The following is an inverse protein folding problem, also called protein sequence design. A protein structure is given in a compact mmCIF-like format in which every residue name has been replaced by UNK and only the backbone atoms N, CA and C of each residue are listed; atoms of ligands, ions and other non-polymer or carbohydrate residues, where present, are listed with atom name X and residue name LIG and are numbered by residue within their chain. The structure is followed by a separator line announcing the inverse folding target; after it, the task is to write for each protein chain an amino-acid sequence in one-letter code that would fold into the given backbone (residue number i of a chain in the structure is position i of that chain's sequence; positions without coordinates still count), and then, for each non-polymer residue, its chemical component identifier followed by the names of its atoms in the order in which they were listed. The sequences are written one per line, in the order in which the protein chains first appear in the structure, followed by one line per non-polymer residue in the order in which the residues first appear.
data_IF_227905929758
#
_entry.id   IF_227905929758
#
_cell.length_a   1.000
_cell.length_b   1.000
_cell.length_c   1.000
_cell.angle_alpha   90.00
_cell.angle_beta   90.00
_cell.angle_gamma   90.00
#
_symmetry.space_group_name_H-M   'P 1'
#
loop_
_entity.id
_entity.type
_entity.pdbx_description
1 polymer ?
#
# COMPACT_ATOMS: atom_id res chain seq x y z
N UNK A 1 -3.54 4.21 16.62
CA UNK A 1 -3.69 3.14 15.57
C UNK A 1 -4.50 1.86 16.14
N UNK A 2 -3.98 1.53 17.26
CA UNK A 2 -5.13 0.37 18.07
C UNK A 2 -6.77 0.77 18.37
N UNK A 3 -7.02 1.91 18.70
CA UNK A 3 -8.39 2.92 18.74
C UNK A 3 -8.92 3.27 17.85
N UNK A 4 -8.11 3.19 16.50
CA UNK A 4 -8.93 3.44 14.97
C UNK A 4 -8.94 2.63 14.41
N UNK A 5 -10.41 2.72 14.19
CA UNK A 5 -10.90 1.11 12.58
C UNK A 5 -10.38 1.40 11.66
N UNK A 6 -10.44 0.29 11.02
CA UNK A 6 -10.12 0.28 9.41
C UNK A 6 -10.79 0.86 8.29
N UNK A 7 -12.19 0.35 8.26
CA UNK A 7 -13.36 0.57 7.38
C UNK A 7 -14.15 1.12 8.42
N UNK A 8 -14.93 0.41 9.32
CA UNK A 8 -16.14 0.73 10.07
C UNK A 8 -15.57 1.92 10.91
N UNK A 9 -16.11 3.01 10.96
CA UNK A 9 -15.97 4.05 12.08
C UNK A 9 -16.82 3.56 13.31
N UNK A 10 -15.72 4.43 14.51
CA UNK A 10 -16.40 4.27 16.18
C UNK A 10 -16.85 2.74 16.34
N UNK A 11 -16.38 1.75 15.56
CA UNK A 11 -16.19 0.46 15.87
C UNK A 11 -15.75 -0.03 17.74
N UNK A 12 -16.69 -0.67 18.34
CA UNK A 12 -16.77 -1.21 19.36
C UNK A 12 -16.26 -2.86 19.71
N UNK A 13 -16.36 -3.54 18.89
CA UNK A 13 -15.89 -5.04 18.90
C UNK A 13 -14.62 -4.92 18.14
N UNK A 14 -13.77 -5.55 19.10
CA UNK A 14 -12.31 -6.27 19.12
C UNK A 14 -12.23 -7.20 17.52
N UNK A 15 -13.09 -7.91 17.41
CA UNK A 15 -12.56 -8.66 16.17
C UNK A 15 -12.52 -7.94 15.24
N UNK A 16 -13.23 -6.74 15.08
CA UNK A 16 -13.62 -5.96 13.64
C UNK A 16 -11.74 -5.19 13.67
N UNK A 17 -11.42 -5.28 12.72
CA UNK A 17 -10.08 -5.04 12.36
C UNK A 17 -10.03 -3.41 12.58
N UNK A 18 -8.86 -3.59 13.37
CA UNK A 18 -8.11 -2.01 13.42
C UNK A 18 -7.42 -1.87 12.60
N UNK A 19 -6.90 -0.45 12.08
CA UNK A 19 -5.24 -0.09 11.54
C UNK A 19 -4.23 -0.21 12.61
N UNK A 20 -3.70 -0.88 13.66
CA UNK A 20 -3.05 -1.54 14.35
C UNK A 20 -2.75 -3.01 13.47
N UNK A 21 -4.31 -3.44 14.38
CA UNK A 21 -4.51 -5.18 13.21
C UNK A 21 -4.16 -5.21 11.86
N UNK A 22 -4.54 -4.46 11.46
CA UNK A 22 -4.38 -4.46 9.76
C UNK A 22 -2.37 -4.19 9.05
N UNK A 23 -2.18 -3.18 9.84
CA UNK A 23 -0.59 -3.38 9.44
C UNK A 23 0.40 -4.24 10.32
N UNK A 24 -0.08 -5.19 11.62
CA UNK A 24 0.47 -6.06 11.45
C UNK A 24 0.39 -7.29 10.90
N UNK A 25 -1.19 -7.48 9.95
CA UNK A 25 -1.72 -8.17 9.17
C UNK A 25 -0.61 -7.86 7.67
N UNK A 26 -0.44 -6.85 7.14
CA UNK A 26 0.66 -6.11 6.11
C UNK A 26 2.15 -6.27 5.88
N UNK A 27 2.43 -6.57 7.76
CA UNK A 27 3.91 -6.60 7.57
C UNK A 27 3.86 -7.73 7.56
N UNK A 28 3.13 -9.25 8.53
CA UNK A 28 3.49 -10.24 8.10
C UNK A 28 3.55 -10.78 6.80
N UNK A 29 2.54 -10.50 5.68
CA UNK A 29 2.78 -10.67 4.60
C UNK A 29 3.62 -10.16 4.01
N UNK A 30 4.17 -9.26 3.67
CA UNK A 30 5.37 -8.26 3.48
C UNK A 30 6.62 -9.27 3.82
N UNK A 31 6.56 -9.71 5.16
CA UNK A 31 7.92 -10.36 5.46
C UNK A 31 7.31 -11.98 4.66
N UNK A 32 6.43 -12.76 4.86
CA UNK A 32 6.13 -13.87 4.12
C UNK A 32 6.39 -13.39 2.31
N UNK A 33 6.25 -12.29 1.59
CA UNK A 33 6.79 -11.95 0.30
C UNK A 33 8.49 -12.12 0.71
N UNK A 34 9.00 -10.97 1.53
CA UNK A 34 10.35 -11.02 0.88
C UNK A 34 10.77 -12.54 1.72
N UNK A 35 10.42 -13.21 2.39
CA UNK A 35 11.12 -14.54 2.06
C UNK A 35 10.89 -15.35 1.24
N UNK A 36 10.08 -15.18 0.59
CA UNK A 36 9.57 -16.22 -1.08
C UNK A 36 10.47 -16.25 -2.12
N UNK A 37 10.52 -14.38 -1.63
CA UNK A 37 11.66 -14.05 -2.81
C UNK A 37 13.07 -13.98 -2.59
N UNK A 38 13.70 -14.36 -1.48
CA UNK A 38 14.63 -14.92 -1.09
C UNK A 38 15.26 -16.15 -1.32
N UNK A 39 13.98 -17.07 -0.57
CA UNK A 39 14.23 -18.90 -0.94
C UNK A 39 14.47 -18.35 -2.54
N UNK A 40 13.60 -18.00 -3.25
CA UNK A 40 13.95 -18.30 -4.55
C UNK A 40 15.23 -17.52 -5.40
N UNK A 41 16.06 -16.94 -5.37
CA UNK A 41 16.71 -15.87 -5.15
C UNK A 41 18.06 -16.48 -5.07
N UNK A 42 18.33 -17.21 -3.73
CA UNK A 42 19.45 -18.36 -3.20
C UNK A 42 19.58 -19.30 -3.72
N UNK A 43 18.36 -19.85 -4.72
CA UNK A 43 18.73 -20.85 -6.03
C UNK A 43 19.64 -20.19 -6.80
N UNK A 44 20.07 -18.85 -6.87
CA UNK A 44 20.64 -18.35 -7.94
C UNK A 44 21.92 -18.02 -7.69
N UNK A 45 22.27 -18.11 -6.42
CA UNK A 45 23.46 -17.24 -5.45
C UNK A 45 22.93 -15.74 -5.14
N UNK A 46 22.88 -15.32 -4.29
CA UNK A 46 22.16 -14.09 -3.65
C UNK A 46 23.42 -13.01 -4.30
N UNK A 47 24.64 -13.05 -3.73
CA UNK A 47 25.42 -12.52 -4.55
C UNK A 47 25.53 -11.54 -5.80
N UNK A 48 24.91 -12.33 -6.50
CA UNK A 48 24.82 -11.98 -7.77
C UNK A 48 22.91 -10.83 -7.79
N UNK A 49 22.94 -10.73 -6.82
CA UNK A 49 21.78 -9.63 -6.95
C UNK A 49 22.71 -8.51 -5.57
N UNK A 50 23.33 -8.80 -5.30
CA UNK A 50 23.69 -7.52 -3.88
C UNK A 50 23.06 -7.99 -3.20
N UNK A 51 22.76 -9.31 -2.63
CA UNK A 51 21.89 -9.39 -1.16
C UNK A 51 22.65 -10.54 -0.14
N UNK A 52 23.95 -10.69 -0.67
CA UNK A 52 24.56 -11.67 0.13
C UNK A 52 24.67 -10.90 1.62
N UNK A 53 24.49 -11.44 2.81
CA UNK A 53 24.69 -11.19 4.08
C UNK A 53 23.60 -9.91 5.14
N UNK A 54 22.66 -9.67 3.20
CA UNK A 54 21.50 -8.64 3.91
C UNK A 54 20.40 -9.32 4.03
N UNK A 55 20.25 -10.39 3.96
CA UNK A 55 18.82 -10.76 4.35
C UNK A 55 17.76 -10.92 5.38
N UNK A 56 18.21 -10.76 6.35
CA UNK A 56 17.19 -9.85 7.84
C UNK A 56 17.52 -8.67 7.18
N UNK A 57 18.30 -7.67 6.71
CA UNK A 57 17.83 -6.42 6.45
C UNK A 57 16.84 -6.30 5.22
N UNK A 58 17.05 -7.03 4.02
CA UNK A 58 16.27 -6.91 3.80
C UNK A 58 14.56 -7.41 4.26
N UNK A 59 14.20 -8.23 4.85
CA UNK A 59 12.95 -8.83 5.52
C UNK A 59 12.73 -8.03 6.46
N UNK A 60 13.55 -7.48 7.41
CA UNK A 60 12.99 -6.34 8.53
C UNK A 60 12.56 -5.13 7.90
N UNK A 61 12.97 -4.65 6.81
CA UNK A 61 12.95 -3.44 6.09
C UNK A 61 11.09 -3.65 5.02
N UNK A 62 11.21 -4.69 4.97
CA UNK A 62 9.68 -4.97 4.06
C UNK A 62 8.69 -5.30 5.46
N UNK A 63 9.41 -5.41 6.67
CA UNK A 63 8.15 -5.83 7.72
C UNK A 63 8.14 -4.58 8.54
N UNK A 64 8.88 -4.10 8.64
CA UNK A 64 9.12 -2.25 9.37
C UNK A 64 7.79 -1.23 8.07
N UNK A 65 8.32 -1.51 7.20
CA UNK A 65 7.79 -0.30 6.08
C UNK A 65 6.14 -0.58 5.87
N UNK A 66 6.08 -2.04 6.21
CA UNK A 66 4.65 -2.41 5.83
C UNK A 66 3.52 -2.54 7.27
N UNK A 67 4.40 -2.29 8.34
CA UNK A 67 4.25 -2.14 9.57
C UNK A 67 3.16 -0.35 10.04
N UNK A 68 4.10 0.87 9.02
CA UNK A 68 3.66 2.11 8.88
C UNK A 68 3.68 2.22 8.33
N UNK A 69 3.11 1.43 6.95
CA UNK A 69 2.73 2.27 5.50
C UNK A 69 1.61 3.50 5.67
N UNK A 70 0.55 2.75 6.62
CA UNK A 70 -0.50 3.93 6.35
C UNK A 70 -0.68 4.63 7.73
N UNK A 71 0.37 4.77 8.27
CA UNK A 71 0.65 6.14 9.31
C UNK A 71 0.38 7.36 9.03
N UNK A 72 0.25 8.03 7.75
CA UNK A 72 -0.17 9.43 7.68
C UNK A 72 -1.85 9.11 6.89
N UNK A 73 -2.18 8.28 6.94
CA UNK A 73 -4.13 8.31 6.83
C UNK A 73 -4.47 9.04 7.72
N UNK A 74 -5.40 9.57 7.32
CA UNK A 74 -6.49 10.76 8.08
C UNK A 74 -7.71 9.30 8.66
N UNK A 75 -8.32 9.69 9.65
CA UNK A 75 -9.88 9.15 10.20
C UNK A 75 -11.02 9.04 9.22
N UNK A 76 -11.25 8.11 8.36
CA UNK A 76 -12.46 7.96 7.20
C UNK A 76 -11.07 7.61 5.85
N UNK A 77 -10.09 7.63 5.88
CA UNK A 77 -9.48 7.54 4.94
C UNK A 77 -9.69 8.50 3.10
N UNK A 78 -9.48 7.96 2.24
CA UNK A 78 -10.05 8.93 1.35
C UNK A 78 -10.94 9.75 1.38
N UNK A 79 -12.08 9.38 1.76
CA UNK A 79 -13.63 10.19 2.29
C UNK A 79 -12.76 11.66 3.21
N UNK A 80 -11.94 11.88 4.07
CA UNK A 80 -11.44 13.00 4.76
C UNK A 80 -10.14 13.07 3.57
N UNK A 81 -9.30 12.52 2.95
CA UNK A 81 -8.25 13.26 1.89
C UNK A 81 -9.01 14.37 1.26
N UNK A 82 -10.42 13.84 0.77
CA UNK A 82 -10.88 14.54 -0.49
C UNK A 82 -11.57 15.61 0.79
N UNK A 83 -12.10 15.66 1.65
CA UNK A 83 -12.43 17.21 2.70
C UNK A 83 -11.96 17.42 3.19
N UNK A 84 -10.49 17.13 3.61
CA UNK A 84 -9.57 18.34 4.01
C UNK A 84 -9.22 18.57 3.02
N UNK A 85 -8.83 18.71 1.47
CA UNK A 85 -8.64 19.22 0.47
C UNK A 85 -9.57 19.87 0.09
N UNK A 86 -10.45 19.61 0.00
CA UNK A 86 -11.85 20.71 -0.38
C UNK A 86 -11.90 21.99 0.29
N UNK A 87 -11.30 21.73 1.84
CA UNK A 87 -11.39 22.60 2.94
C UNK A 87 -10.13 23.56 2.83
N UNK A 88 -9.59 22.81 2.56
CA UNK A 88 -8.14 23.66 2.26
C UNK A 88 -7.75 24.96 1.27
N UNK A 89 -8.54 24.13 -0.18
CA UNK A 89 -9.05 25.44 -1.28
C UNK A 89 -9.74 26.43 -0.72
N UNK A 90 -11.23 26.11 -0.18
CA UNK A 90 -12.01 26.90 -0.05
C UNK A 90 -11.29 27.79 1.44
N UNK A 91 -10.56 27.58 1.97
CA UNK A 91 -10.31 28.47 3.48
C UNK A 91 -8.99 28.57 3.55
N UNK A 92 -8.27 28.24 2.84
CA UNK A 92 -6.57 28.62 2.87
C UNK A 92 -6.20 29.21 1.82
N UNK A 93 -6.50 28.46 0.54
CA UNK A 93 -5.88 28.82 -0.66
C UNK A 93 -6.52 30.37 -0.98
N UNK A 94 -7.37 30.86 -0.89
CA UNK A 94 -7.57 32.06 -1.03
C UNK A 94 -7.18 33.53 0.38
N UNK A 95 -6.62 33.11 1.25
CA UNK A 95 -5.80 33.34 2.08
C UNK A 95 -4.36 33.50 1.44
N UNK A 96 -3.69 32.91 1.21
CA UNK A 96 -2.62 32.76 0.30
C UNK A 96 -2.21 33.34 -0.87
N UNK A 97 -3.07 33.58 -1.52
CA UNK A 97 -3.46 34.32 -2.76
C UNK A 97 -3.62 36.16 -1.81
N UNK A 98 -4.22 35.92 -1.87
CA UNK A 98 -4.07 37.90 -1.09
C UNK A 98 -2.95 37.98 -0.49
N UNK A 99 -2.17 36.91 0.15
CA UNK A 99 -1.11 37.68 0.84
C UNK A 99 -0.17 38.04 0.10
N UNK A 100 0.40 39.37 -0.08
CA UNK A 100 1.10 40.22 -0.59
C UNK A 100 2.60 39.95 -0.42
N UNK A 101 3.42 39.56 -1.83
CA UNK A 101 4.49 39.51 -1.63
C UNK A 101 5.51 40.57 -1.61
N UNK A 102 6.32 40.42 -1.03
CA UNK A 102 7.56 41.62 -1.10
C UNK A 102 8.67 41.64 -2.04
N UNK A 103 9.22 40.25 -2.30
CA UNK A 103 10.20 39.92 -2.99
C UNK A 103 9.59 38.81 -4.27
N UNK A 104 10.62 38.42 -5.15
CA UNK A 104 10.57 37.25 -6.21
C UNK A 104 10.82 36.25 -5.34
N UNK A 105 11.37 35.98 -4.44
CA UNK A 105 11.43 34.33 -4.11
C UNK A 105 10.11 34.22 -2.97
N UNK A 106 9.93 34.97 -2.33
CA UNK A 106 7.88 35.03 -1.71
C UNK A 106 7.21 34.53 -3.01
N UNK A 107 7.02 35.09 -4.32
CA UNK A 107 5.70 34.84 -5.00
C UNK A 107 6.32 33.37 -5.18
N UNK A 108 7.71 33.21 -5.69
CA UNK A 108 7.69 31.35 -6.03
C UNK A 108 7.34 30.54 -5.07
N UNK A 109 7.71 30.61 -3.66
CA UNK A 109 7.30 30.16 -2.85
C UNK A 109 6.02 30.04 -2.53
N UNK A 110 5.57 30.95 -2.75
CA UNK A 110 3.82 31.03 -2.74
C UNK A 110 2.85 30.32 -3.82
N UNK A 111 3.72 30.28 -4.69
CA UNK A 111 3.23 29.20 -6.29
C UNK A 111 3.16 28.26 -5.81
N UNK A 112 4.43 27.81 -5.13
CA UNK A 112 4.93 26.58 -4.75
C UNK A 112 3.82 25.89 -3.94
N UNK A 113 3.53 26.58 -3.03
CA UNK A 113 2.53 26.48 -1.33
C UNK A 113 1.31 26.31 -1.83
N UNK A 114 0.91 26.74 -2.85
CA UNK A 114 -0.32 26.83 -3.55
C UNK A 114 -0.81 25.41 -3.89
N UNK A 115 0.34 24.74 -4.71
CA UNK A 115 -0.35 23.33 -4.79
C UNK A 115 0.04 22.45 -4.18
N UNK A 116 0.91 22.37 -2.85
CA UNK A 116 1.82 21.99 -1.92
C UNK A 116 0.23 21.49 -1.09
N UNK A 117 -0.31 22.78 -0.49
CA UNK A 117 -1.51 22.30 0.40
C UNK A 117 -2.74 22.33 -0.15
N UNK A 118 -3.27 22.26 -1.84
CA UNK A 118 -3.96 21.58 -2.31
C UNK A 118 -4.03 20.03 -2.63
N UNK A 119 -3.19 19.30 -2.42
CA UNK A 119 -2.70 18.25 -2.67
C UNK A 119 -2.28 17.46 -1.26
N UNK A 120 -3.08 17.36 -0.46
CA UNK A 120 -3.15 16.82 1.07
C UNK A 120 -3.10 14.95 0.36
N UNK A 121 -2.58 14.41 1.08
CA UNK A 121 -2.19 12.49 0.81
C UNK A 121 -1.91 12.07 1.43
N UNK A 122 -1.93 10.93 2.27
CA UNK A 122 -2.12 10.29 3.17
C UNK A 122 -0.36 9.68 3.19
N UNK A 123 0.20 8.74 1.79
CA UNK A 123 1.43 8.95 1.55
C UNK A 123 2.22 10.20 1.77
N UNK A 124 2.00 11.20 1.61
CA UNK A 124 2.94 12.31 1.24
C UNK A 124 2.46 12.48 3.56
N UNK A 125 1.69 12.80 4.30
CA UNK A 125 1.74 13.00 5.34
C UNK A 125 2.41 11.95 6.14
N UNK A 126 2.53 10.54 5.85
CA UNK A 126 3.69 9.25 6.01
C UNK A 126 4.88 9.88 6.49
N UNK A 127 5.36 10.64 5.37
CA UNK A 127 6.82 10.81 5.46
C UNK A 127 7.00 12.24 6.33
N UNK A 128 6.01 12.77 6.26
CA UNK A 128 6.08 14.26 7.17
C UNK A 128 6.37 13.57 8.51
N UNK A 129 4.78 12.66 8.97
CA UNK A 129 4.94 12.11 10.39
C UNK A 129 6.20 11.59 10.97
N UNK A 130 6.95 11.02 9.84
CA UNK A 130 7.99 9.86 10.08
C UNK A 130 9.45 10.55 10.49
N UNK A 131 9.44 11.71 10.14
CA UNK A 131 10.65 12.19 10.14
C UNK A 131 10.26 14.37 10.82
N UNK A 132 9.27 14.74 10.42
CA UNK A 132 9.28 16.16 11.45
C UNK A 132 8.69 15.98 12.50
N UNK A 133 7.30 15.34 12.78
CA UNK A 133 6.48 15.30 13.63
C UNK A 133 7.06 14.33 15.20
N UNK A 134 6.49 12.80 14.25
CA UNK A 134 7.44 12.52 15.39
C UNK A 134 8.59 11.82 15.72
N UNK A 135 9.71 12.60 14.19
CA UNK A 135 10.78 12.07 14.14
C UNK A 135 11.45 10.59 14.28
N UNK A 136 10.99 9.89 13.98
CA UNK A 136 10.94 8.33 14.57
C UNK A 136 12.51 7.60 14.11
N UNK A 137 13.96 8.73 14.21
CA UNK A 137 15.41 8.04 13.91
C UNK A 137 15.05 6.66 13.27
N UNK A 138 14.60 6.89 12.05
CA UNK A 138 14.54 5.94 11.02
C UNK A 138 16.28 6.00 10.36
N UNK A 139 16.66 5.22 9.56
CA UNK A 139 17.74 5.36 8.52
C UNK A 139 17.11 5.62 6.91
N UNK A 140 18.12 6.04 6.38
CA UNK A 140 17.38 6.26 4.94
C UNK A 140 16.20 5.42 4.09
N UNK A 141 16.95 4.01 4.19
CA UNK A 141 16.42 2.89 3.59
C UNK A 141 15.34 2.84 4.09
N UNK A 142 15.02 2.68 5.56
CA UNK A 142 13.90 2.52 6.16
C UNK A 142 12.93 3.78 5.48
N UNK A 143 13.50 5.24 5.48
CA UNK A 143 12.13 6.78 5.18
C UNK A 143 11.70 6.22 3.74
N UNK A 144 12.64 6.02 3.14
CA UNK A 144 12.30 5.67 1.53
C UNK A 144 11.72 4.87 0.84
N UNK A 145 11.64 3.70 1.85
CA UNK A 145 10.85 2.24 1.66
C UNK A 145 9.14 2.51 1.77
N UNK A 146 9.15 3.65 2.57
CA UNK A 146 7.70 4.39 3.21
C UNK A 146 7.32 4.96 1.31
N UNK A 147 8.07 5.27 0.77
CA UNK A 147 7.68 6.72 -0.61
C UNK A 147 7.23 5.97 -1.19
N UNK A 148 5.67 5.53 -1.12
CA UNK A 148 5.04 4.80 -2.04
C UNK A 148 5.02 5.36 -3.38
N UNK A 149 4.79 6.91 -3.62
CA UNK A 149 4.47 7.60 -4.93
C UNK A 149 6.04 8.42 -4.36
N UNK A 150 6.35 8.69 -5.87
CA UNK A 150 7.53 9.23 -5.96
C UNK A 150 7.63 11.05 -6.45
N UNK A 151 6.29 11.71 -6.51
CA UNK A 151 5.59 12.92 -6.85
C UNK A 151 5.94 13.79 -5.61
N UNK A 152 6.32 14.83 -5.40
CA UNK A 152 5.91 15.73 -4.91
C UNK A 152 4.70 16.22 -4.33
N UNK A 153 4.18 16.77 -3.54
CA UNK A 153 2.92 17.65 -3.36
C UNK A 153 2.44 18.91 -4.99
N UNK A 154 3.68 19.66 -4.59
CA UNK A 154 4.05 20.55 -5.17
C UNK A 154 4.17 20.48 -6.75
N UNK A 155 4.55 19.48 -7.31
CA UNK A 155 4.37 19.04 -8.28
C UNK A 155 3.34 18.50 -9.36
N UNK A 156 2.90 19.35 -10.85
CA UNK A 156 2.00 18.56 -11.49
C UNK A 156 1.61 17.20 -11.61
N UNK A 157 0.62 16.60 -11.52
CA UNK A 157 0.33 15.27 -11.94
C UNK A 157 0.91 15.13 -13.26
N UNK A 158 1.99 13.44 -13.53
CA UNK A 158 2.27 13.74 -14.65
C UNK A 158 1.41 12.79 -15.93
N UNK A 159 1.41 13.42 -17.06
CA UNK A 159 0.79 12.60 -18.50
C UNK A 159 0.64 11.02 -18.41
N UNK A 160 -0.23 10.81 -19.23
CA UNK A 160 -0.19 9.76 -19.71
C UNK A 160 0.97 8.86 -20.11
N UNK A 161 1.99 9.99 -21.08
CA UNK A 161 2.92 9.67 -21.86
C UNK A 161 4.03 9.03 -20.78
N UNK A 162 4.36 9.97 -19.52
CA UNK A 162 5.33 10.04 -18.59
C UNK A 162 5.10 8.23 -18.34
N UNK A 163 6.25 7.41 -18.45
CA UNK A 163 7.20 6.25 -17.99
C UNK A 163 6.84 5.78 -16.98
N UNK A 164 7.02 6.77 -16.09
CA UNK A 164 6.83 6.56 -14.75
C UNK A 164 5.48 6.70 -14.15
N UNK A 165 4.39 6.93 -15.09
CA UNK A 165 2.86 7.67 -14.55
C UNK A 165 2.51 7.19 -13.39
N UNK A 166 2.60 5.96 -13.51
CA UNK A 166 1.88 5.37 -12.39
C UNK A 166 2.55 5.44 -10.87
N UNK A 167 3.60 5.59 -10.88
CA UNK A 167 4.33 5.50 -9.67
C UNK A 167 4.57 7.08 -9.52
N UNK A 168 4.19 7.99 -10.09
CA UNK A 168 3.68 9.83 -9.67
C UNK A 168 2.27 9.93 -10.02
N UNK A 169 1.60 9.30 -9.68
CA UNK A 169 -0.12 9.68 -9.51
C UNK A 169 -0.49 10.20 -8.92
N UNK A 170 -0.11 10.04 -7.31
CA UNK A 170 -0.27 10.40 -6.30
C UNK A 170 0.89 11.73 -5.34
N UNK A 171 0.92 12.47 -4.76
CA UNK A 171 1.96 13.16 -3.77
C UNK A 171 2.44 11.99 -3.03
N UNK A 172 3.93 11.69 -2.74
CA UNK A 172 4.43 10.91 -2.29
C UNK A 172 5.17 12.07 -1.04
N UNK A 173 5.33 13.00 -1.04
CA UNK A 173 6.29 14.33 -0.17
C UNK A 173 5.71 15.62 -0.29
N UNK A 174 5.78 16.18 0.85
CA UNK A 174 5.48 17.62 0.66
C UNK A 174 6.61 18.55 0.26
N UNK A 175 6.67 19.57 -0.01
CA UNK A 175 7.61 21.01 -0.32
C UNK A 175 8.89 20.98 0.87
N UNK A 176 8.56 20.76 2.28
CA UNK A 176 9.17 20.79 3.48
C UNK A 176 9.90 19.71 3.24
N UNK A 177 9.89 18.70 3.28
CA UNK A 177 10.23 17.08 2.89
C UNK A 177 11.21 17.45 1.87
N UNK A 178 11.32 18.15 0.65
CA UNK A 178 11.99 17.53 -0.33
C UNK A 178 13.18 17.56 -0.27
N UNK A 179 13.84 18.43 0.17
CA UNK A 179 15.59 18.61 0.39
C UNK A 179 15.88 17.22 1.31
N UNK A 180 15.38 16.52 2.42
CA UNK A 180 15.46 15.17 2.80
C UNK A 180 15.01 14.34 1.48
N UNK A 181 13.78 14.56 1.01
CA UNK A 181 13.89 13.08 0.14
C UNK A 181 14.85 13.45 -0.93
N UNK A 182 15.56 14.37 -1.74
CA UNK A 182 16.62 14.16 -2.75
C UNK A 182 17.92 14.13 -2.24
N UNK A 183 18.42 14.26 -0.67
CA UNK A 183 18.93 14.33 0.25
C UNK A 183 19.34 12.53 0.11
N UNK A 184 18.15 11.63 0.31
CA UNK A 184 18.39 10.23 0.76
C UNK A 184 18.35 9.66 -0.50
N UNK A 185 17.44 10.41 -1.50
CA UNK A 185 17.82 9.63 -3.30
C UNK A 185 18.99 9.97 -3.91
N UNK A 186 19.54 10.93 -3.58
CA UNK A 186 21.08 11.02 -4.07
C UNK A 186 21.81 9.92 -2.79
N UNK A 187 21.86 10.27 -1.33
CA UNK A 187 23.38 8.98 -0.87
C UNK A 187 22.66 7.60 -1.41
N UNK A 188 21.55 6.80 -1.82
CA UNK A 188 21.54 5.92 -1.82
C UNK A 188 21.38 5.40 -3.67
N UNK A 189 21.57 6.34 -4.35
CA UNK A 189 21.67 6.65 -6.07
C UNK A 189 20.45 5.92 -6.24
N UNK A 190 19.18 7.10 -5.87
CA UNK A 190 18.27 6.90 -6.27
C UNK A 190 17.81 7.69 -7.52
N UNK A 191 17.62 7.23 -8.59
CA UNK A 191 17.10 8.65 -9.71
C UNK A 191 15.91 9.42 -9.14
N UNK A 192 16.02 10.27 -9.47
CA UNK A 192 14.68 10.84 -9.28
C UNK A 192 13.13 10.60 -10.02
N UNK A 193 12.38 10.60 -9.09
CA UNK A 193 11.17 9.88 -9.47
C UNK A 193 10.96 8.38 -9.89
N UNK A 194 11.69 7.69 -9.33
CA UNK A 194 12.54 6.08 -9.14
C UNK A 194 12.28 5.77 -7.59
N UNK A 195 11.26 3.87 -7.27
CA UNK A 195 11.02 3.69 -6.73
C UNK A 195 11.89 2.85 -5.89
N UNK A 196 11.67 2.55 -4.47
CA UNK A 196 12.50 2.32 -3.54
C UNK A 196 12.28 0.55 -4.17
N UNK A 197 12.85 -0.71 -4.43
CA UNK A 197 12.63 -2.08 -4.00
C UNK A 197 11.53 -2.57 -2.94
N UNK A 198 11.80 -1.95 -1.97
CA UNK A 198 10.90 -2.94 -0.83
C UNK A 198 9.44 -2.46 -0.97
N UNK A 199 9.65 -0.92 -1.45
CA UNK A 199 8.24 -0.56 -1.60
C UNK A 199 7.09 -1.31 -2.38
N UNK A 200 7.65 -1.91 -3.80
CA UNK A 200 6.77 -2.59 -4.18
C UNK A 200 5.80 -4.33 -3.65
N UNK A 201 7.18 -4.59 -2.39
CA UNK A 201 6.47 -5.31 -1.56
C UNK A 201 5.79 -4.89 -0.16
N UNK A 202 5.73 -4.21 0.25
CA UNK A 202 5.29 -3.44 1.02
C UNK A 202 3.24 -2.74 0.07
N UNK A 203 3.25 -1.88 -1.12
CA UNK A 203 2.15 -2.32 -1.61
C UNK A 203 1.60 -3.84 -2.01
N UNK A 204 2.26 -4.59 -2.57
CA UNK A 204 1.75 -5.94 -2.44
C UNK A 204 1.41 -6.51 -1.62
N UNK A 205 1.79 -6.21 -0.56
CA UNK A 205 1.36 -6.90 1.07
C UNK A 205 0.08 -5.81 1.53
N UNK A 206 -0.05 -4.75 1.35
CA UNK A 206 -1.24 -3.96 1.28
C UNK A 206 -2.47 -4.39 0.67
N UNK A 207 -2.60 -4.81 -0.64
CA UNK A 207 -3.26 -4.84 -1.14
C UNK A 207 -3.77 -6.82 -1.19
N UNK A 208 -2.75 -7.18 -1.04
CA UNK A 208 -3.01 -9.26 -0.55
C UNK A 208 -3.80 -9.09 0.45
N UNK A 209 -3.46 -8.50 1.66
CA UNK A 209 -4.02 -7.95 2.76
C UNK A 209 -5.53 -7.68 2.97
N UNK A 210 -6.16 -6.78 1.68
CA UNK A 210 -7.93 -6.39 1.72
C UNK A 210 -8.37 -7.51 1.62
N UNK A 211 -7.56 -8.45 0.05
CA UNK A 211 -8.53 -9.82 -0.39
C UNK A 211 -9.53 -9.77 0.15
N UNK A 212 -9.34 -10.02 1.24
CA UNK A 212 -10.61 -10.35 2.30
C UNK A 212 -11.56 -9.76 3.59
N UNK A 213 -10.80 -9.19 3.74
CA UNK A 213 -10.38 -8.16 4.89
C UNK A 213 -12.24 -7.69 4.94
N UNK A 214 -12.68 -6.82 4.28
CA UNK A 214 -14.19 -5.62 4.31
C UNK A 214 -15.14 -7.07 3.88
N UNK A 215 -15.08 -8.07 3.71
CA UNK A 215 -16.40 -9.32 3.81
C UNK A 215 -15.68 -9.88 4.93
N UNK A 216 -15.29 -10.09 5.42
CA UNK A 216 -14.66 -11.10 7.16
C UNK A 216 -15.42 -9.72 7.95
N UNK A 217 -15.20 -8.69 7.77
CA UNK A 217 -15.09 -7.71 9.28
C UNK A 217 -16.80 -7.48 9.03
N UNK A 218 -17.76 -7.46 7.55
CA UNK A 218 -18.68 -7.36 7.37
C UNK A 218 -19.87 -8.37 8.09
N UNK A 219 -19.39 -9.54 7.84
CA UNK A 219 -20.04 -10.76 8.56
C UNK A 219 -19.88 -10.97 9.98
N UNK A 220 -18.70 -10.82 10.37
CA UNK A 220 -18.35 -10.31 11.84
C UNK A 220 -19.32 -9.25 12.58
N UNK A 221 -19.66 -8.59 11.96
CA UNK A 221 -20.52 -7.16 12.56
C UNK A 221 -22.09 -7.48 12.18
N UNK A 222 -22.22 -8.90 11.28
CA UNK A 222 -23.40 -9.30 11.30
C UNK A 222 -24.45 -8.35 9.84
N UNK A 223 -23.40 -8.03 9.35
CA UNK A 223 -24.16 -6.71 8.18
C UNK A 223 -24.80 -8.15 7.08
N UNK A 224 -23.80 -9.25 6.71
CA UNK A 224 -24.20 -10.36 6.01
C UNK A 224 -23.87 -11.01 6.68
N UNK A 225 -24.68 -12.27 5.84
CA UNK A 225 -24.52 -13.66 6.45
C UNK A 225 -23.42 -14.60 5.38
N UNK A 226 -23.00 -15.44 6.08
CA UNK A 226 -21.97 -16.10 5.24
C UNK A 226 -22.92 -16.98 4.38
N UNK A 227 -23.66 -17.30 4.23
CA UNK A 227 -24.28 -17.65 2.86
C UNK A 227 -24.17 -16.65 1.79
N UNK A 228 -24.58 -15.15 2.11
CA UNK A 228 -25.41 -13.84 1.51
C UNK A 228 -23.57 -14.24 1.19
N UNK A 229 -22.77 -13.64 1.68
CA UNK A 229 -21.24 -13.06 0.81
C UNK A 229 -20.73 -14.56 -0.12
N UNK A 230 -21.20 -15.54 0.58
CA UNK A 230 -20.83 -16.79 -0.64
C UNK A 230 -21.51 -16.55 -1.98
N UNK A 231 -22.98 -16.32 -1.65
CA UNK A 231 -23.75 -16.25 -2.83
C UNK A 231 -23.20 -14.76 -3.77
N UNK A 232 -23.20 -13.40 -3.17
CA UNK A 232 -22.35 -12.30 -3.90
C UNK A 232 -21.00 -12.87 -4.95
N UNK A 233 -19.92 -13.40 -3.94
CA UNK A 233 -18.89 -13.17 -4.62
C UNK A 233 -19.19 -14.37 -6.02
N UNK A 234 -20.04 -15.59 -5.58
CA UNK A 234 -19.51 -16.53 -6.36
C UNK A 234 -20.67 -16.13 -7.50
N UNK A 235 -21.80 -15.27 -7.41
CA UNK A 235 -22.24 -14.92 -8.90
C UNK A 235 -21.38 -13.48 -9.60
N UNK A 236 -20.68 -12.57 -8.93
CA UNK A 236 -19.88 -12.14 -9.15
C UNK A 236 -18.57 -12.90 -10.22
N UNK A 237 -17.76 -13.64 -9.23
CA UNK A 237 -16.84 -15.04 -10.40
C UNK A 237 -17.51 -15.46 -11.60
N UNK A 238 -18.57 -15.73 -11.14
CA UNK A 238 -19.46 -16.32 -13.14
C UNK A 238 -20.05 -14.90 -14.11
N UNK A 239 -20.41 -13.72 -13.09
CA UNK A 239 -20.35 -12.66 -14.53
C UNK A 239 -19.10 -12.35 -14.84
N UNK A 240 -17.95 -12.15 -14.19
CA UNK A 240 -16.78 -12.26 -14.79
C UNK A 240 -15.81 -12.93 -15.38
N UNK A 241 -16.43 -14.54 -15.82
CA UNK A 241 -15.51 -16.07 -15.98
C UNK A 241 -14.15 -15.89 -15.22
N UNK A 242 -14.43 -15.78 -13.59
CA UNK A 242 -13.48 -15.81 -12.56
C UNK A 242 -13.29 -17.12 -12.60
N UNK A 243 -12.97 -18.24 -13.34
CA UNK A 243 -12.79 -19.98 -12.55
C UNK A 243 -12.00 -19.78 -11.97
N UNK A 244 -10.82 -19.33 -11.50
CA UNK A 244 -9.86 -19.57 -10.45
C UNK A 244 -10.42 -19.23 -9.31
N UNK A 245 -10.86 -17.81 -8.93
CA UNK A 245 -11.26 -17.47 -7.17
C UNK A 245 -12.46 -18.25 -7.27
N UNK A 246 -13.69 -18.29 -8.46
CA UNK A 246 -14.72 -19.41 -7.85
C UNK A 246 -14.49 -21.11 -7.67
N UNK A 247 -13.66 -21.18 -8.04
CA UNK A 247 -13.02 -23.00 -7.63
C UNK A 247 -12.57 -22.94 -6.42
N UNK A 248 -11.63 -22.32 -5.81
CA UNK A 248 -11.37 -21.70 -4.25
C UNK A 248 -12.23 -21.25 -3.47
N UNK A 249 -12.82 -20.64 -3.77
CA UNK A 249 -14.11 -20.11 -3.03
C UNK A 249 -15.16 -21.49 -3.05
N UNK A 250 -15.52 -21.95 -3.79
CA UNK A 250 -16.59 -23.46 -3.62
C UNK A 250 -15.72 -24.49 -2.78
N UNK A 251 -14.35 -24.59 -3.08
CA UNK A 251 -13.47 -25.48 -2.09
C UNK A 251 -13.54 -25.40 -0.39
N UNK A 252 -13.63 -23.66 -0.08
CA UNK A 252 -13.45 -23.75 1.07
C UNK A 252 -14.55 -23.49 1.34
N UNK A 253 -15.72 -23.31 0.66
CA UNK A 253 -17.06 -23.06 1.55
C UNK A 253 -17.49 -24.33 1.90
N UNK A 254 -17.09 -25.59 0.73
CA UNK A 254 -17.91 -27.02 0.78
C UNK A 254 -16.94 -27.24 2.73
N UNK A 255 -15.65 -27.33 2.38
CA UNK A 255 -15.04 -27.22 3.83
C UNK A 255 -15.08 -26.68 5.08
N UNK A 256 -15.74 -25.62 4.77
CA UNK A 256 -16.30 -24.88 6.24
C UNK A 256 -17.63 -25.52 7.02
N UNK A 257 -18.54 -25.92 5.62
CA UNK A 257 -20.09 -26.34 5.69
C UNK A 257 -20.08 -27.89 6.30
N UNK A 258 -18.99 -28.51 6.40
CA UNK A 258 -18.70 -29.73 7.39
C UNK A 258 -18.65 -29.50 8.98
N UNK A 259 -18.20 -28.27 9.00
CA UNK A 259 -18.05 -28.20 10.40
C UNK A 259 -19.93 -27.54 10.85
N UNK A 260 -19.58 -27.46 12.45
CA UNK A 260 -20.91 -27.18 13.50
C UNK A 260 -21.02 -25.81 12.94
N UNK A 261 -22.53 -24.79 12.56
CA UNK A 261 -22.47 -23.87 12.47
C UNK A 261 -22.16 -22.70 13.26
N UNK A 262 -21.68 -22.75 14.12
CA UNK A 262 -20.87 -21.79 14.66
C UNK A 262 -19.60 -21.59 14.49
N UNK A 263 -18.87 -22.23 13.82
CA UNK A 263 -17.32 -22.13 13.25
C UNK A 263 -17.76 -22.54 12.05
N UNK A 264 -18.53 -22.32 10.87
CA UNK A 264 -18.04 -22.01 9.45
C UNK A 264 -17.99 -20.78 8.96
N UNK A 265 -18.31 -19.82 10.10
CA UNK A 265 -17.65 -18.42 9.55
C UNK A 265 -16.01 -18.07 9.63
N UNK A 266 -15.86 -18.66 10.52
CA UNK A 266 -14.27 -18.61 11.07
C UNK A 266 -13.25 -19.78 10.05
N UNK A 267 -14.11 -21.06 9.60
CA UNK A 267 -13.35 -21.88 9.26
C UNK A 267 -13.34 -21.48 8.09
N UNK A 268 -14.35 -21.08 7.30
CA UNK A 268 -14.74 -20.37 5.72
C UNK A 268 -13.38 -19.36 5.75
N UNK A 269 -13.37 -18.06 6.54
CA UNK A 269 -12.48 -17.30 6.10
C UNK A 269 -10.91 -17.29 6.68
N UNK A 270 -11.03 -18.40 7.42
CA UNK A 270 -9.64 -18.76 7.29
C UNK A 270 -8.56 -19.74 6.64
N UNK A 271 -9.72 -20.29 5.49
CA UNK A 271 -9.39 -21.34 4.81
C UNK A 271 -9.16 -20.71 3.86
N UNK A 272 -9.76 -19.71 3.21
CA UNK A 272 -9.65 -18.88 1.82
C UNK A 272 -8.90 -17.87 2.00
N UNK A 273 -8.38 -16.89 3.40
CA UNK A 273 -7.40 -16.49 3.76
C UNK A 273 -5.82 -17.00 2.87
N UNK A 274 -5.88 -18.17 3.84
CA UNK A 274 -4.43 -18.97 3.96
C UNK A 274 -4.69 -19.33 2.30
N UNK A 275 -5.55 -19.96 1.69
CA UNK A 275 -5.34 -19.89 0.49
C UNK A 275 -5.05 -19.21 -0.48
N UNK A 276 -5.10 -17.82 -0.16
CA UNK A 276 -5.51 -16.56 -1.53
C UNK A 276 -4.27 -15.89 -1.28
N UNK A 277 -3.94 -15.41 0.08
CA UNK A 277 -2.02 -15.37 0.45
C UNK A 277 -1.55 -16.41 0.22
N UNK A 278 -1.31 -17.35 0.34
CA UNK A 278 -0.46 -18.31 -0.58
C UNK A 278 -0.13 -18.57 -1.51
N UNK A 279 -1.02 -18.17 -2.41
CA UNK A 279 -1.28 -18.39 -3.89
C UNK A 279 -0.91 -16.90 -4.80
N UNK A 280 -1.26 -15.76 -3.99
CA UNK A 280 -0.79 -13.81 -4.08
C UNK A 280 0.33 -13.93 -3.77
N UNK A 281 1.11 -14.55 -2.28
CA UNK A 281 2.37 -14.09 -2.66
C UNK A 281 3.49 -14.79 -3.54
N UNK A 282 2.84 -16.21 -3.59
CA UNK A 282 3.52 -16.90 -5.05
C UNK A 282 4.07 -15.97 -5.83
N UNK A 283 2.47 -15.77 -6.68
CA UNK A 283 2.29 -14.65 -7.78
C UNK A 283 3.73 -13.75 -8.08
N UNK A 284 3.08 -12.59 -6.56
CA UNK A 284 4.05 -11.22 -6.62
C UNK A 284 5.47 -11.42 -6.41
N UNK A 285 5.74 -12.72 -6.08
CA UNK A 285 7.11 -12.99 -5.90
C UNK A 285 7.72 -13.10 -7.14
N UNK A 286 7.23 -14.30 -7.68
CA UNK A 286 7.49 -14.49 -9.26
C UNK A 286 7.67 -13.36 -9.76
N UNK A 287 7.07 -12.47 -10.55
CA UNK A 287 6.33 -11.07 -11.05
C UNK A 287 8.35 -10.49 -10.35
N UNK A 288 8.16 -10.25 -9.00
CA UNK A 288 9.11 -9.42 -8.64
C UNK A 288 10.64 -10.31 -8.87
N UNK A 289 10.41 -11.43 -8.70
CA UNK A 289 11.83 -11.65 -9.63
C UNK A 289 12.16 -11.46 -11.00
N UNK A 290 11.29 -11.71 -11.57
CA UNK A 290 10.90 -11.96 -13.40
C UNK A 290 11.80 -10.40 -13.69
N UNK A 291 11.30 -9.40 -12.98
CA UNK A 291 11.30 -7.76 -13.07
C UNK A 291 12.36 -7.27 -12.57
N UNK A 292 13.37 -8.13 -11.63
CA UNK A 292 14.41 -7.54 -10.55
C UNK A 292 15.16 -6.81 -11.31
N UNK A 293 15.51 -6.17 -12.16
CA UNK A 293 16.40 -5.25 -12.94
C UNK A 293 15.58 -3.79 -13.44
N UNK A 294 14.21 -3.98 -13.33
CA UNK A 294 13.54 -2.60 -13.74
C UNK A 294 13.35 -2.33 -11.90
N UNK A 295 12.97 -3.09 -11.25
CA UNK A 295 12.66 -3.07 -9.66
C UNK A 295 13.84 -2.60 -8.79
N UNK A 296 15.50 -3.42 -9.28
CA UNK A 296 16.14 -2.24 -8.64
C UNK A 296 16.38 -1.04 -9.17
N UNK A 297 16.41 -1.02 -10.44
CA UNK A 297 16.62 0.63 -11.13
C UNK A 297 15.28 1.56 -10.37
N UNK A 298 14.06 0.97 -10.09
CA UNK A 298 12.80 1.82 -9.57
C UNK A 298 12.42 2.60 -10.45
N UNK A 299 12.36 1.59 -12.04
CA UNK A 299 11.92 2.33 -12.55
C UNK A 299 10.00 1.46 -13.61
N UNK A 300 9.78 0.45 -12.10
CA UNK A 300 9.00 -0.60 -12.79
C UNK A 300 8.07 -0.09 -12.73
N UNK A 301 7.16 0.36 -13.61
CA UNK A 301 6.07 1.31 -13.78
C UNK A 301 4.90 0.76 -13.45
N UNK A 302 4.68 -0.05 -12.29
CA UNK A 302 3.32 -1.09 -11.96
C UNK A 302 3.07 -1.63 -10.40
N UNK A 303 2.03 -2.08 -10.12
CA UNK A 303 2.38 -2.79 -8.67
C UNK A 303 2.05 -4.09 -9.04
N UNK A 304 2.52 -4.88 -7.91
CA UNK A 304 3.31 -6.75 -8.50
C UNK A 304 2.04 -7.43 -9.43
N UNK A 305 0.89 -7.02 -8.70
CA UNK A 305 -1.13 -7.96 -8.47
C UNK A 305 -1.22 -7.38 -10.11
N UNK A 306 -1.08 -6.21 -10.36
CA UNK A 306 -1.27 -5.37 -11.74
C UNK A 306 -0.79 -5.52 -13.25
N UNK A 307 0.77 -6.25 -12.82
CA UNK A 307 1.53 -5.92 -14.01
C UNK A 307 1.01 -6.85 -14.94
N UNK A 308 0.44 -8.13 -14.61
CA UNK A 308 0.36 -9.16 -15.89
C UNK A 308 -1.46 -8.90 -15.90
N UNK A 309 -1.77 -8.69 -16.92
CA UNK A 309 -3.23 -8.19 -17.26
C UNK A 309 -3.95 -9.59 -17.53
N UNK A 310 -3.06 -10.65 -18.14
CA UNK A 310 -4.01 -11.76 -18.76
C UNK A 310 -3.67 -12.77 -17.39
N UNK A 311 -3.07 -12.37 -16.25
CA UNK A 311 -3.01 -13.10 -15.30
C UNK A 311 -4.29 -13.77 -14.95
N UNK A 312 -4.38 -14.57 -14.09
CA UNK A 312 -5.67 -14.97 -13.31
C UNK A 312 -5.91 -14.02 -11.90
N UNK A 313 -4.35 -14.52 -12.12
CA UNK A 313 -4.29 -13.64 -10.41
C UNK A 313 -4.68 -11.83 -10.18
N UNK A 314 -4.37 -10.93 -11.72
CA UNK A 314 -5.03 -9.97 -11.88
C UNK A 314 -6.42 -9.57 -12.00
N UNK A 315 -7.52 -10.72 -12.73
CA UNK A 315 -8.84 -11.00 -12.79
C UNK A 315 -9.46 -11.44 -11.27
N UNK A 316 -9.14 -12.07 -10.76
CA UNK A 316 -9.30 -12.15 -8.97
C UNK A 316 -9.05 -11.64 -8.39
#
# INVERSE_FOLDING_TARGET
LQKRTQVFALELNASIRSRLTHSLEVAQNARYIARTILDELKKNDLKTYGLEDMENAFISTSEMTSLIHDIGNPPFGHFAEETINKWLKINILPKLESFKSSTKEIEDLKSILKSDICNYDGNAQAIRIITKLQRLNLSYFQIIAVLKYTRGAFENKPDNSDSLNYLKKKPGFYYSEKDLVEKIQTTLNIKAGHRFPITYIMEAADDISYLTADLEDSVEKGILSLDEVYNIITSECTKQNEEFLLEIINKQYEKAKKNDEPYQFNMFFTFLRVTLVTNFVKHVSDVFIKNHKAIFEGSFNHALLEYDKTSKYYKA
#
